data_IF_081845940567
#
_entry.id   IF_081845940567
#
_cell.length_a   1.000
_cell.length_b   1.000
_cell.length_c   1.000
_cell.angle_alpha   90.00
_cell.angle_beta   90.00
_cell.angle_gamma   90.00
#
_symmetry.space_group_name_H-M   'P 1'
#
loop_
_entity.id
_entity.type
_entity.pdbx_description
1 polymer ?
#
# COMPACT_ATOMS: atom_id res chain seq x y z
N UNK A 1 -11.77 8.55 14.26
CA UNK A 1 -12.84 7.41 14.29
C UNK A 1 -12.56 6.90 16.25
N UNK A 2 -13.92 7.02 16.65
CA UNK A 2 -13.98 7.16 18.72
C UNK A 2 -12.93 5.65 18.28
N UNK A 3 -12.38 5.16 19.62
CA UNK A 3 -11.40 4.12 20.38
C UNK A 3 -12.19 3.09 20.37
N UNK A 4 -13.15 3.17 19.93
CA UNK A 4 -14.48 2.05 20.10
C UNK A 4 -14.33 0.86 18.68
N UNK A 5 -13.56 1.73 17.66
CA UNK A 5 -13.49 0.80 16.10
C UNK A 5 -12.06 -0.01 16.39
N UNK A 6 -11.10 0.71 17.20
CA UNK A 6 -10.24 -0.15 17.50
C UNK A 6 -10.07 -1.80 18.43
N UNK A 7 -11.51 -2.07 18.90
CA UNK A 7 -11.85 -2.94 20.06
C UNK A 7 -11.76 -4.76 18.86
N UNK A 8 -11.91 -4.30 17.65
CA UNK A 8 -12.36 -5.51 16.66
C UNK A 8 -12.28 -5.60 15.83
N UNK A 9 -10.66 -6.09 15.33
CA UNK A 9 -9.64 -6.12 14.45
C UNK A 9 -10.33 -7.42 13.86
N UNK A 10 -10.22 -7.60 12.07
CA UNK A 10 -10.74 -9.49 12.08
C UNK A 10 -9.43 -9.59 11.74
N UNK A 11 -9.12 -10.58 11.33
CA UNK A 11 -8.29 -11.53 11.14
C UNK A 11 -7.12 -10.53 9.95
N UNK A 12 -5.64 -11.14 10.14
CA UNK A 12 -5.06 -10.11 9.35
C UNK A 12 -5.26 -10.61 8.08
N UNK A 13 -5.83 -11.57 7.82
CA UNK A 13 -6.08 -11.96 5.66
C UNK A 13 -6.78 -11.26 5.55
N UNK A 14 -8.36 -10.65 5.93
CA UNK A 14 -9.29 -10.09 5.94
C UNK A 14 -8.44 -8.89 5.43
N UNK A 15 -8.07 -7.97 6.40
CA UNK A 15 -7.78 -6.37 6.20
C UNK A 15 -6.40 -6.30 5.50
N UNK A 16 -5.66 -7.64 5.14
CA UNK A 16 -4.53 -7.84 4.01
C UNK A 16 -5.59 -7.79 2.67
N UNK A 17 -6.80 -8.01 2.89
CA UNK A 17 -7.41 -8.65 0.82
C UNK A 17 -7.70 -7.18 0.98
N UNK A 18 -8.27 -6.34 2.11
CA UNK A 18 -8.90 -5.08 2.03
C UNK A 18 -8.05 -4.57 1.62
N UNK A 19 -6.86 -3.96 2.21
CA UNK A 19 -6.10 -3.13 2.23
C UNK A 19 -4.90 -3.27 1.26
N UNK A 20 -4.48 -4.04 0.47
CA UNK A 20 -3.87 -4.17 -0.20
C UNK A 20 -4.18 -4.27 -1.80
N UNK A 21 -4.52 -3.21 -2.31
CA UNK A 21 -4.79 -2.94 -3.11
C UNK A 21 -4.11 -3.58 -4.75
N UNK A 22 -4.54 -4.64 -5.57
CA UNK A 22 -3.68 -4.91 -6.96
C UNK A 22 -3.29 -4.04 -7.75
N UNK A 23 -2.53 -4.30 -8.07
CA UNK A 23 -1.94 -3.72 -9.04
C UNK A 23 -2.32 -4.06 -10.82
N UNK A 24 -2.96 -2.62 -10.95
CA UNK A 24 -3.33 -3.04 -12.60
C UNK A 24 -2.36 -2.77 -13.38
N UNK A 25 -2.21 -3.51 -14.61
CA UNK A 25 -0.99 -3.33 -15.39
C UNK A 25 -1.38 -1.89 -16.99
N UNK A 26 -2.68 -2.18 -17.01
CA UNK A 26 -2.95 -1.26 -18.10
C UNK A 26 -4.65 -0.70 -17.58
N UNK A 27 -4.28 0.71 -16.63
CA UNK A 27 -5.83 0.78 -15.80
C UNK A 27 -6.51 1.53 -16.98
N UNK A 28 -5.85 2.17 -18.06
CA UNK A 28 -6.87 3.11 -19.57
C UNK A 28 -7.12 1.76 -20.68
N UNK A 29 -6.64 0.80 -20.28
CA UNK A 29 -7.03 -0.47 -21.02
C UNK A 29 -5.58 -0.68 -22.18
N UNK A 30 -6.27 -1.77 -23.46
CA UNK A 30 -5.11 -2.23 -24.27
C UNK A 30 -4.84 -1.04 -24.60
N UNK A 31 -3.72 -1.09 -25.52
CA UNK A 31 -2.87 -0.37 -26.40
C UNK A 31 -4.26 0.14 -27.55
N UNK A 32 -4.15 1.35 -27.84
CA UNK A 32 -5.59 1.88 -28.68
C UNK A 32 -6.77 1.85 -28.25
N UNK A 33 -6.88 1.95 -26.76
CA UNK A 33 -8.24 1.88 -26.03
C UNK A 33 -8.56 2.99 -26.21
N UNK A 34 -9.84 3.55 -26.51
CA UNK A 34 -11.14 4.83 -26.33
C UNK A 34 -11.02 4.94 -25.04
N UNK A 35 -10.64 4.34 -23.89
CA UNK A 35 -11.19 4.20 -22.44
C UNK A 35 -10.17 5.62 -21.87
N UNK A 36 -10.74 6.34 -21.01
CA UNK A 36 -9.82 7.74 -20.38
C UNK A 36 -8.39 8.17 -21.52
N UNK A 37 -8.63 8.71 -22.35
CA UNK A 37 -7.95 8.34 -23.53
C UNK A 37 -7.38 10.08 -23.25
N UNK A 38 -8.29 11.24 -22.67
CA UNK A 38 -8.01 12.56 -22.37
C UNK A 38 -7.57 12.73 -21.11
N UNK A 39 -7.71 11.92 -20.27
CA UNK A 39 -8.07 11.91 -18.63
C UNK A 39 -6.63 11.50 -17.98
N UNK A 40 -6.15 11.96 -16.58
CA UNK A 40 -5.18 11.56 -15.79
C UNK A 40 -5.78 9.87 -15.50
N UNK A 41 -4.49 8.94 -15.35
CA UNK A 41 -4.73 7.78 -14.56
C UNK A 41 -4.80 8.27 -13.46
N UNK A 42 -6.33 7.36 -13.19
CA UNK A 42 -6.64 7.31 -11.37
C UNK A 42 -6.69 5.73 -10.88
N UNK A 43 -5.56 5.40 -10.10
CA UNK A 43 -5.10 4.26 -9.23
C UNK A 43 -6.36 3.50 -8.45
N UNK A 44 -7.82 4.32 -8.52
CA UNK A 44 -8.66 3.85 -7.61
C UNK A 44 -9.86 4.57 -8.66
N UNK A 45 -11.12 4.02 -8.75
CA UNK A 45 -12.54 4.58 -9.23
C UNK A 45 -13.49 4.57 -8.19
N UNK A 46 -13.39 4.26 -7.06
CA UNK A 46 -13.87 4.33 -5.54
C UNK A 46 -12.80 4.98 -4.33
N UNK A 47 -13.70 5.60 -3.63
CA UNK A 47 -12.96 6.49 -2.98
C UNK A 47 -11.72 5.66 -1.49
N UNK A 48 -10.94 5.99 -1.61
CA UNK A 48 -9.66 5.82 -0.61
C UNK A 48 -10.58 5.30 0.96
N UNK A 49 -10.41 4.04 1.30
CA UNK A 49 -11.10 3.69 3.05
C UNK A 49 -8.80 4.21 3.56
N UNK A 50 -9.53 4.05 4.78
CA UNK A 50 -7.94 4.11 5.31
C UNK A 50 -7.92 2.43 6.13
N UNK A 51 -6.21 2.44 5.74
CA UNK A 51 -5.39 1.26 5.72
C UNK A 51 -4.88 1.34 4.48
N UNK A 52 -5.63 1.24 3.22
CA UNK A 52 -5.70 1.04 2.11
C UNK A 52 -4.40 1.70 1.19
N UNK A 53 -3.78 0.79 0.38
CA UNK A 53 -2.30 1.56 -0.34
C UNK A 53 -2.20 0.63 -1.45
N UNK A 54 -1.82 1.32 -1.99
CA UNK A 54 -1.53 0.57 -3.59
C UNK A 54 -0.15 -0.25 -3.25
N UNK A 55 0.01 -1.84 -3.47
CA UNK A 55 1.35 -2.36 -3.10
C UNK A 55 1.86 -2.12 -4.50
N UNK A 56 3.68 -1.27 -4.12
CA UNK A 56 4.78 -1.15 -5.28
C UNK A 56 5.58 -2.60 -5.12
N UNK A 57 6.06 -2.69 -6.65
CA UNK A 57 6.79 -3.69 -7.01
C UNK A 57 7.93 -3.52 -6.48
N UNK A 58 8.74 -2.70 -5.76
CA UNK A 58 9.25 -2.38 -4.73
C UNK A 58 9.56 -3.02 -3.49
N UNK A 59 8.54 -3.39 -2.88
CA UNK A 59 8.62 -3.22 -1.77
C UNK A 59 8.47 -4.96 -1.28
N UNK A 60 8.47 -5.59 0.10
CA UNK A 60 8.59 -6.80 0.32
C UNK A 60 7.41 -7.09 0.59
N UNK A 61 7.26 -8.57 -0.49
CA UNK A 61 5.70 -9.11 -0.01
C UNK A 61 5.19 -9.33 1.03
N UNK A 62 6.40 -9.81 1.94
CA UNK A 62 5.84 -10.17 3.14
C UNK A 62 6.52 -9.31 4.52
N UNK A 63 5.86 -8.19 4.70
CA UNK A 63 6.11 -6.76 5.23
C UNK A 63 6.24 -7.45 6.69
N UNK A 64 5.41 -8.10 7.22
CA UNK A 64 5.94 -8.82 8.82
C UNK A 64 6.58 -9.38 8.98
N UNK A 65 7.07 -10.27 8.27
CA UNK A 65 8.55 -11.08 8.05
C UNK A 65 9.81 -10.21 8.17
N UNK A 66 9.40 -9.43 7.22
CA UNK A 66 10.67 -8.34 7.12
C UNK A 66 10.65 -7.23 8.25
N UNK A 67 9.80 -7.01 9.15
CA UNK A 67 9.48 -6.27 10.09
C UNK A 67 10.56 -6.17 10.86
N UNK A 68 11.78 -5.23 11.30
CA UNK A 68 12.73 -5.41 11.91
C UNK A 68 14.22 -5.96 11.41
N UNK A 69 13.68 -6.05 10.35
CA UNK A 69 14.87 -6.66 9.66
C UNK A 69 15.61 -5.96 8.46
N UNK A 70 16.68 -4.92 8.94
CA UNK A 70 17.37 -4.39 8.08
C UNK A 70 17.78 -4.92 6.97
N UNK A 71 17.71 -4.22 5.65
CA UNK A 71 18.53 -4.28 4.65
C UNK A 71 20.16 -4.16 4.59
N UNK A 72 20.80 -5.43 4.30
CA UNK A 72 21.99 -4.98 4.55
C UNK A 72 22.86 -4.40 3.16
N UNK A 73 22.12 -4.17 2.26
CA UNK A 73 22.64 -3.21 1.38
C UNK A 73 23.25 -1.62 1.70
N UNK A 74 24.11 -1.19 1.28
CA UNK A 74 24.95 0.19 2.19
C UNK A 74 23.93 0.79 1.22
N UNK A 75 23.88 1.84 2.31
CA UNK A 75 22.55 3.17 1.21
C UNK A 75 21.00 2.73 1.48
N UNK A 76 20.96 1.49 1.87
CA UNK A 76 19.45 1.28 1.99
C UNK A 76 18.64 1.98 2.85
N UNK A 77 17.20 2.57 2.55
CA UNK A 77 16.54 2.71 3.08
C UNK A 77 16.08 2.13 5.11
N UNK A 78 15.81 2.46 5.71
CA UNK A 78 15.32 1.72 7.02
C UNK A 78 13.71 0.90 6.61
N UNK A 79 13.52 -0.25 6.61
CA UNK A 79 12.64 -1.01 6.76
C UNK A 79 11.95 0.37 7.93
N UNK A 80 10.36 0.27 7.09
CA UNK A 80 9.26 1.55 7.83
C UNK A 80 8.68 0.51 8.81
N UNK A 81 9.89 0.49 10.20
CA UNK A 81 9.05 -0.38 11.53
C UNK A 81 8.68 1.07 12.47
N UNK A 82 7.83 0.70 13.19
CA UNK A 82 6.98 1.38 13.71
C UNK A 82 7.15 2.82 15.02
N UNK A 83 8.52 2.93 14.51
CA UNK A 83 9.62 3.66 15.16
C UNK A 83 10.03 4.98 14.30
N UNK A 84 9.88 5.24 13.28
CA UNK A 84 10.46 6.48 12.57
C UNK A 84 9.61 7.28 11.95
N UNK A 85 9.09 7.83 12.50
CA UNK A 85 8.42 8.94 12.17
C UNK A 85 8.47 10.28 13.23
N UNK A 86 9.35 10.36 13.58
CA UNK A 86 9.83 11.29 14.52
C UNK A 86 11.11 12.15 14.45
N UNK A 87 12.22 11.51 13.00
CA UNK A 87 12.93 12.87 12.71
C UNK A 87 13.04 13.33 12.53
N UNK A 88 12.14 14.35 13.42
CA UNK A 88 12.21 16.06 12.17
C UNK A 88 13.28 16.32 13.07
N UNK A 89 14.44 17.19 12.22
CA UNK A 89 15.38 18.16 12.79
C UNK A 89 15.85 18.64 10.90
#
# INVERSE_FOLDING_TARGET
MDDKEKRYSDFSNVEAQRNDLAVQDLPEGPYGSPIRKDTPVENKSTPWQEGQHQSSAFVFENKELHKDIPREMPGSHLPHSEEEDYAKE
#
